data_IF_155714325768
#
_entry.id   IF_155714325768
#
_cell.length_a   1.000
_cell.length_b   1.000
_cell.length_c   1.000
_cell.angle_alpha   90.00
_cell.angle_beta   90.00
_cell.angle_gamma   90.00
#
_symmetry.space_group_name_H-M   'P 1'
#
loop_
_entity.id
_entity.type
_entity.pdbx_description
1 polymer ?
#
# COMPACT_ATOMS: atom_id res chain seq x y z
N UNK A 1 -7.57 -15.25 -10.89
CA UNK A 1 -6.95 -14.26 -9.90
C UNK A 1 -6.03 -13.00 -10.58
N UNK A 2 -5.56 -13.18 -11.70
CA UNK A 2 -5.09 -11.81 -12.53
C UNK A 2 -5.84 -10.86 -12.52
N UNK A 3 -7.84 -10.87 -12.65
CA UNK A 3 -8.39 -9.45 -12.94
C UNK A 3 -8.66 -8.74 -12.03
N UNK A 4 -9.24 -8.81 -10.85
CA UNK A 4 -8.93 -8.25 -9.17
C UNK A 4 -8.03 -7.50 -9.19
N UNK A 5 -6.85 -7.18 -9.93
CA UNK A 5 -5.78 -6.26 -9.99
C UNK A 5 -5.88 -4.83 -10.92
N UNK A 6 -6.53 -5.43 -12.37
CA UNK A 6 -6.96 -4.31 -13.14
C UNK A 6 -7.87 -3.12 -12.51
N UNK A 7 -8.18 -3.53 -11.55
CA UNK A 7 -9.19 -1.93 -10.95
C UNK A 7 -8.25 -0.85 -10.46
N UNK A 8 -7.27 -1.15 -9.98
CA UNK A 8 -6.27 0.09 -9.67
C UNK A 8 -5.13 0.25 -10.43
N UNK A 9 -5.10 -0.34 -11.60
CA UNK A 9 -4.33 0.12 -13.02
C UNK A 9 -5.02 1.28 -13.62
N UNK A 10 -6.07 1.22 -13.32
CA UNK A 10 -7.01 2.85 -14.42
C UNK A 10 -6.92 3.64 -13.42
N UNK A 11 -6.86 4.09 -12.37
CA UNK A 11 -7.11 5.52 -11.42
C UNK A 11 -5.10 5.87 -11.66
N UNK A 12 -5.16 6.63 -12.59
CA UNK A 12 -4.10 7.73 -11.84
C UNK A 12 -2.78 7.01 -12.18
N UNK A 13 -2.31 6.16 -13.21
CA UNK A 13 -0.89 6.01 -13.18
C UNK A 13 0.10 5.03 -11.86
N UNK A 14 -1.02 4.69 -11.04
CA UNK A 14 -0.81 3.92 -9.89
C UNK A 14 -0.04 2.05 -10.50
N UNK A 15 1.23 1.99 -9.86
CA UNK A 15 1.91 0.85 -10.30
C UNK A 15 2.21 -0.15 -9.14
N UNK A 16 2.22 -1.61 -9.93
CA UNK A 16 2.19 -2.36 -8.85
C UNK A 16 3.15 -3.57 -9.26
N UNK A 17 3.84 -4.15 -8.47
CA UNK A 17 4.46 -5.20 -8.48
C UNK A 17 5.05 -6.22 -7.49
N UNK A 18 4.89 -7.26 -8.25
CA UNK A 18 5.05 -8.41 -7.21
C UNK A 18 6.58 -8.90 -7.10
N UNK A 19 6.56 -8.80 -5.43
CA UNK A 19 8.04 -9.40 -5.20
C UNK A 19 8.08 -11.02 -5.65
N UNK A 20 9.30 -11.04 -5.46
CA UNK A 20 10.27 -12.63 -5.69
C UNK A 20 9.58 -13.38 -5.34
N UNK A 21 9.21 -13.42 -4.53
CA UNK A 21 8.74 -14.26 -3.14
C UNK A 21 6.54 -14.59 -3.92
N UNK A 22 6.47 -14.16 -5.17
CA UNK A 22 5.13 -14.20 -5.25
C UNK A 22 3.71 -14.35 -4.81
N UNK A 23 4.14 -13.62 -2.81
CA UNK A 23 3.48 -13.53 -2.33
C UNK A 23 2.91 -12.30 -1.83
N UNK A 24 4.12 -11.15 -2.28
CA UNK A 24 3.99 -9.46 -1.45
C UNK A 24 3.79 -9.01 -3.16
N UNK A 25 2.94 -8.03 -3.08
CA UNK A 25 2.89 -6.88 -4.17
C UNK A 25 3.18 -5.55 -3.51
N UNK A 26 3.77 -4.86 -4.34
CA UNK A 26 4.42 -3.67 -3.85
C UNK A 26 3.97 -2.27 -4.91
N UNK A 27 2.86 -1.35 -3.80
CA UNK A 27 1.80 -0.30 -4.73
C UNK A 27 3.02 0.84 -4.50
N UNK A 28 3.12 1.29 -6.03
CA UNK A 28 3.87 2.61 -6.51
C UNK A 28 2.82 4.00 -6.19
N UNK A 29 2.85 4.36 -5.55
CA UNK A 29 2.13 5.90 -5.75
C UNK A 29 2.66 7.07 -6.79
N UNK A 30 1.95 7.02 -8.17
CA UNK A 30 2.18 7.97 -9.00
C UNK A 30 2.66 9.51 -8.50
N UNK A 31 3.74 9.87 -7.64
CA UNK A 31 4.10 11.52 -8.29
C UNK A 31 5.68 11.78 -8.25
N UNK A 32 5.55 12.82 -8.87
CA UNK A 32 7.41 13.05 -9.36
C UNK A 32 8.24 13.23 -8.37
N UNK A 33 8.10 13.71 -7.28
CA UNK A 33 8.68 14.16 -6.26
C UNK A 33 8.05 13.40 -4.73
N UNK A 34 9.02 12.67 -3.93
CA UNK A 34 8.08 12.02 -2.13
C UNK A 34 6.86 11.09 -2.93
N UNK A 35 7.36 9.88 -4.18
CA UNK A 35 6.61 9.41 -4.27
C UNK A 35 6.55 8.09 -2.74
N UNK A 36 5.55 7.58 -2.85
CA UNK A 36 5.08 6.83 -1.10
C UNK A 36 4.86 5.02 -2.04
N UNK A 37 5.47 4.02 -1.41
CA UNK A 37 6.01 3.00 -1.45
C UNK A 37 4.40 2.18 -0.09
N UNK A 38 3.32 1.03 -0.22
CA UNK A 38 3.18 -0.17 0.20
C UNK A 38 3.15 -1.39 -0.37
N UNK A 39 3.91 -2.25 0.55
CA UNK A 39 3.97 -3.55 0.59
C UNK A 39 2.62 -4.01 1.16
N UNK A 40 1.76 -5.20 0.46
CA UNK A 40 1.27 -6.08 0.95
C UNK A 40 1.48 -7.64 1.04
N UNK A 41 1.41 -8.20 1.84
CA UNK A 41 1.85 -9.64 2.32
C UNK A 41 0.47 -10.45 2.24
N UNK A 42 0.30 -11.18 1.07
CA UNK A 42 -1.10 -12.08 1.36
C UNK A 42 -1.14 -13.27 1.77
N UNK A 43 0.48 -13.80 1.66
CA UNK A 43 0.54 -14.94 3.27
C UNK A 43 0.21 -14.60 4.74
N UNK A 44 1.09 -13.25 4.81
CA UNK A 44 0.53 -13.29 6.04
C UNK A 44 -0.95 -11.72 6.28
N UNK A 45 -1.20 -12.03 5.02
CA UNK A 45 -2.25 -11.06 5.57
C UNK A 45 -2.11 -9.22 6.39
N UNK A 46 -0.80 -9.13 5.89
CA UNK A 46 -0.34 -7.46 6.00
C UNK A 46 0.35 -6.76 5.26
N UNK A 47 0.47 -5.21 5.90
CA UNK A 47 0.85 -4.43 4.98
C UNK A 47 1.78 -3.83 5.79
N UNK A 48 2.55 -2.44 4.96
CA UNK A 48 3.32 -1.99 5.75
C UNK A 48 3.94 -0.68 4.35
N UNK A 49 3.79 0.13 5.05
CA UNK A 49 4.62 1.42 4.06
C UNK A 49 5.84 1.10 3.84
N UNK A 50 6.63 1.58 2.52
CA UNK A 50 7.65 1.69 2.26
C UNK A 50 7.70 0.03 1.09
N UNK A 51 9.26 -0.06 0.26
CA UNK A 51 9.51 -0.95 -0.55
C UNK A 51 9.98 -2.44 0.22
N UNK A 52 9.62 -3.44 0.17
CA UNK A 52 10.08 -4.76 0.35
C UNK A 52 8.99 -5.23 1.60
N UNK A 53 9.55 -6.65 1.85
CA UNK A 53 8.79 -7.31 3.06
C UNK A 53 8.29 -7.44 4.22
N UNK A 54 6.82 -6.93 4.62
CA UNK A 54 6.19 -6.03 5.70
C UNK A 54 7.08 -6.56 7.01
N UNK A 55 7.79 -6.07 8.11
CA UNK A 55 8.11 -6.92 9.23
C UNK A 55 6.98 -7.51 10.11
N UNK A 56 7.55 -8.38 10.78
CA UNK A 56 6.64 -9.51 11.29
C UNK A 56 6.32 -8.16 12.96
N UNK A 57 5.00 -8.08 12.56
CA UNK A 57 4.55 -6.96 13.86
C UNK A 57 3.71 -5.58 13.29
N UNK A 58 4.50 -5.27 11.86
CA UNK A 58 3.71 -4.10 11.22
C UNK A 58 2.07 -4.44 10.84
N UNK A 59 1.37 -4.02 12.48
CA UNK A 59 -0.16 -3.62 12.23
C UNK A 59 -0.99 -4.55 11.84
N UNK A 60 -0.59 -5.78 12.59
CA UNK A 60 -1.76 -6.96 12.11
C UNK A 60 -3.07 -6.80 12.07
N UNK A 61 -3.62 -6.44 11.14
CA UNK A 61 -5.30 -6.24 11.22
C UNK A 61 -5.69 -7.64 10.50
N UNK A 62 -6.22 -8.64 11.28
CA UNK A 62 -6.43 -9.58 10.48
C UNK A 62 -7.84 -9.70 9.71
N UNK A 63 -7.21 -9.89 8.53
CA UNK A 63 -8.18 -10.02 7.19
C UNK A 63 -8.95 -11.35 7.35
N UNK A 64 -10.07 -11.72 7.04
CA UNK A 64 -10.55 -12.63 7.06
C UNK A 64 -11.69 -12.79 6.30
N UNK A 65 -12.02 -13.87 5.90
CA UNK A 65 -13.54 -14.59 5.09
C UNK A 65 -13.67 -13.94 4.16
N UNK A 66 -14.42 -13.88 2.73
CA UNK A 66 -14.30 -13.49 1.58
C UNK A 66 -14.35 -11.79 1.50
N UNK A 67 -13.93 -11.60 0.52
CA UNK A 67 -13.08 -10.23 -0.12
C UNK A 67 -12.23 -10.18 0.68
N UNK A 68 -11.23 -10.79 1.73
CA UNK A 68 -10.35 -10.05 2.47
C UNK A 68 -9.02 -9.56 1.68
N UNK A 69 -8.95 -10.07 0.58
CA UNK A 69 -7.54 -9.44 -0.30
C UNK A 69 -8.12 -8.14 -0.66
N UNK A 70 -9.39 -8.17 -1.39
CA UNK A 70 -9.54 -6.70 -1.89
C UNK A 70 -9.35 -5.36 -0.59
N UNK A 71 -10.04 -5.84 0.68
CA UNK A 71 -9.90 -5.12 1.94
C UNK A 71 -8.50 -4.80 2.54
N UNK A 72 -7.43 -5.56 1.99
CA UNK A 72 -5.69 -5.42 2.88
C UNK A 72 -5.61 -4.91 1.31
N UNK A 73 -6.02 -4.78 0.16
CA UNK A 73 -5.25 -3.78 -0.70
C UNK A 73 -6.02 -2.66 -0.49
N UNK A 74 -7.21 -2.09 -0.06
CA UNK A 74 -7.96 -1.25 -0.04
C UNK A 74 -7.24 -0.15 1.19
N UNK A 75 -7.04 -1.12 2.13
CA UNK A 75 -6.13 -0.39 3.46
C UNK A 75 -5.09 -0.18 3.27
N UNK A 76 -4.34 -0.43 2.36
CA UNK A 76 -2.69 -0.55 2.81
C UNK A 76 -2.97 0.91 1.36
N UNK A 77 -3.76 1.04 0.46
CA UNK A 77 -3.66 2.43 -0.35
C UNK A 77 -4.20 3.41 0.14
N UNK A 78 -5.37 3.44 1.38
CA UNK A 78 -6.10 4.23 2.29
C UNK A 78 -5.16 4.81 3.30
N UNK A 79 -4.20 3.87 3.86
CA UNK A 79 -2.74 3.88 4.72
C UNK A 79 -1.38 4.77 4.54
N UNK A 80 -1.50 4.56 2.97
CA UNK A 80 -0.64 5.05 2.41
C UNK A 80 -0.74 6.62 2.15
N UNK A 81 -2.42 6.63 1.23
CA UNK A 81 -2.71 8.05 1.51
C UNK A 81 -2.27 8.52 2.56
N UNK A 82 -3.19 8.13 3.91
CA UNK A 82 -2.89 9.09 5.43
C UNK A 82 -1.81 9.57 5.75
N UNK A 83 -0.43 8.83 5.65
CA UNK A 83 0.34 8.79 6.25
C UNK A 83 1.24 10.31 4.80
N UNK A 84 1.22 9.64 3.55
CA UNK A 84 1.66 11.07 2.82
C UNK A 84 1.28 12.45 2.76
N UNK A 85 -0.64 12.35 3.63
CA UNK A 85 -1.24 13.76 3.34
C UNK A 85 -0.62 13.96 4.76
N UNK A 86 -0.43 12.96 5.99
CA UNK A 86 0.10 13.98 7.12
C UNK A 86 1.77 14.40 6.76
N UNK A 87 2.53 14.06 5.82
CA UNK A 87 3.68 14.19 5.49
C UNK A 87 4.28 15.54 4.99
N UNK A 88 2.79 16.32 5.09
CA UNK A 88 2.79 17.98 4.12
C UNK A 88 3.16 18.49 5.75
N UNK A 89 4.54 18.83 5.64
CA UNK A 89 5.22 19.89 6.74
C UNK A 89 3.94 20.77 6.72
N UNK A 90 3.63 21.41 8.17
CA UNK A 90 3.34 22.38 8.73
C UNK A 90 3.99 23.54 8.92
N UNK A 91 4.67 23.81 7.52
CA UNK A 91 5.58 25.10 7.88
C UNK A 91 4.57 26.43 7.46
N UNK A 92 4.05 26.69 8.50
CA UNK A 92 3.43 27.51 9.11
C UNK A 92 3.47 28.06 10.17
N UNK A 93 4.82 28.79 10.76
CA UNK A 93 4.77 29.59 11.72
C UNK A 93 4.70 31.06 11.28
N UNK A 94 3.73 31.76 11.68
CA UNK A 94 3.56 33.48 11.42
C UNK A 94 4.64 33.70 12.56
N UNK A 95 5.76 34.82 12.05
CA UNK A 95 6.39 35.68 13.40
C UNK A 95 6.03 37.21 12.60
#
# INVERSE_FOLDING_TARGET
MADELKYHEQSEGWKHEWLADWHCVCIMRPREIGGGFVTVDFERRIFSTGYGKPREGARATEYRGKGWKDRVVRDAIDHLERVMSDTVPATSQPT
#
